data_IF_060848556050
#
_entry.id   IF_060848556050
#
_cell.length_a   1.000
_cell.length_b   1.000
_cell.length_c   1.000
_cell.angle_alpha   90.00
_cell.angle_beta   90.00
_cell.angle_gamma   90.00
#
_symmetry.space_group_name_H-M   'P 1'
#
loop_
_entity.id
_entity.type
_entity.pdbx_description
1 polymer ?
#
# COMPACT_ATOMS: atom_id res chain seq x y z
N UNK A 1 6.53 -5.63 -6.61
CA UNK A 1 7.72 -5.23 -7.08
C UNK A 1 8.56 -5.70 -5.43
N UNK A 2 9.76 -6.05 -5.52
CA UNK A 2 10.33 -6.11 -4.47
C UNK A 2 11.01 -5.23 -3.98
N UNK A 3 10.76 -4.27 -2.60
CA UNK A 3 10.74 -2.92 -1.89
C UNK A 3 12.25 -2.69 -1.98
N UNK A 4 13.24 -4.00 -1.76
CA UNK A 4 14.26 -3.96 -1.18
C UNK A 4 15.14 -3.98 -2.52
N UNK A 5 14.73 -4.56 -3.94
CA UNK A 5 15.56 -4.00 -4.54
C UNK A 5 15.23 -3.13 -5.20
N UNK A 6 14.47 -1.68 -5.24
CA UNK A 6 14.01 -0.90 -5.36
C UNK A 6 14.85 -0.09 -4.79
N UNK A 7 14.86 0.02 -3.36
CA UNK A 7 15.54 0.76 -2.52
C UNK A 7 17.28 0.82 -3.08
N UNK A 8 17.40 -0.05 -2.72
CA UNK A 8 19.18 -0.93 -3.12
C UNK A 8 19.45 -0.09 -4.79
N UNK A 9 18.75 -0.40 -5.67
CA UNK A 9 18.71 0.19 -7.02
C UNK A 9 18.66 1.81 -6.61
N UNK A 10 18.28 2.24 -5.85
CA UNK A 10 17.76 4.02 -5.54
C UNK A 10 19.16 4.93 -5.08
N UNK A 11 19.31 3.91 -4.47
CA UNK A 11 20.63 3.60 -3.08
C UNK A 11 21.93 3.88 -4.17
N UNK A 12 22.23 3.27 -4.91
CA UNK A 12 23.57 2.12 -5.34
C UNK A 12 23.77 3.68 -6.68
N UNK A 13 22.50 3.90 -7.66
CA UNK A 13 21.77 5.26 -8.35
C UNK A 13 22.45 6.90 -8.03
N UNK A 14 22.08 7.14 -6.95
CA UNK A 14 21.74 8.30 -6.26
C UNK A 14 23.19 8.39 -5.73
N UNK A 15 24.35 7.31 -4.79
CA UNK A 15 25.20 7.23 -4.55
C UNK A 15 26.24 7.51 -5.77
N UNK A 16 26.06 6.14 -6.39
CA UNK A 16 26.87 6.20 -7.75
C UNK A 16 26.92 7.77 -8.29
N UNK A 17 25.76 8.11 -8.45
CA UNK A 17 25.76 9.52 -9.34
C UNK A 17 26.89 10.35 -8.76
N UNK A 18 26.71 10.53 -7.22
CA UNK A 18 27.83 11.54 -6.77
C UNK A 18 29.26 10.91 -6.82
N UNK A 19 29.44 9.49 -6.73
CA UNK A 19 31.34 9.25 -6.40
C UNK A 19 31.34 9.08 -8.11
N UNK A 20 30.76 9.03 -9.31
CA UNK A 20 30.82 9.32 -10.48
C UNK A 20 31.47 10.63 -10.58
N UNK A 21 30.54 12.10 -10.37
CA UNK A 21 30.86 13.25 -10.59
C UNK A 21 31.91 13.52 -9.65
N UNK A 22 32.23 13.09 -8.29
CA UNK A 22 33.31 13.37 -7.39
C UNK A 22 35.00 12.90 -8.04
N UNK A 23 34.24 11.44 -8.85
CA UNK A 23 35.78 10.74 -9.28
C UNK A 23 35.84 11.90 -10.76
N UNK A 24 35.03 12.55 -11.67
CA UNK A 24 35.77 13.10 -12.88
C UNK A 24 35.49 14.56 -12.89
N UNK A 25 35.31 15.57 -11.38
CA UNK A 25 35.73 16.37 -11.31
C UNK A 25 36.80 17.08 -11.18
N UNK A 26 38.66 16.07 -11.01
CA UNK A 26 39.73 16.19 -11.16
C UNK A 26 39.95 16.41 -12.80
N UNK A 27 38.89 15.54 -13.23
CA UNK A 27 39.30 15.49 -15.13
C UNK A 27 38.51 16.67 -15.59
N UNK A 28 38.10 17.58 -15.17
CA UNK A 28 37.37 18.29 -15.97
C UNK A 28 38.29 19.77 -16.21
N UNK A 29 38.79 20.47 -17.03
CA UNK A 29 39.21 21.59 -17.33
C UNK A 29 38.81 22.41 -16.63
N UNK A 30 39.27 23.43 -15.78
CA UNK A 30 39.75 24.75 -15.12
C UNK A 30 38.33 25.46 -15.71
N UNK A 31 37.91 25.82 -16.80
CA UNK A 31 37.04 26.51 -17.42
C UNK A 31 35.58 25.94 -17.21
N UNK A 32 35.08 24.84 -17.32
CA UNK A 32 33.96 24.44 -16.23
C UNK A 32 33.64 24.28 -14.81
N UNK A 33 34.56 24.93 -14.13
CA UNK A 33 34.22 24.64 -13.17
C UNK A 33 34.95 26.13 -12.73
N UNK A 34 34.66 26.95 -12.70
CA UNK A 34 34.61 28.18 -12.62
C UNK A 34 33.60 28.48 -11.49
N UNK A 35 33.63 29.47 -11.04
CA UNK A 35 32.65 29.90 -10.01
C UNK A 35 31.34 30.42 -10.20
N UNK A 36 31.34 31.26 -11.65
CA UNK A 36 29.89 31.00 -12.40
C UNK A 36 29.48 30.19 -12.78
N UNK A 37 29.92 29.14 -13.42
CA UNK A 37 29.84 27.60 -13.20
C UNK A 37 29.06 27.22 -12.88
N UNK A 38 29.66 27.02 -11.45
CA UNK A 38 29.05 26.53 -10.18
C UNK A 38 28.24 27.43 -9.37
N UNK A 39 27.54 28.46 -9.38
CA UNK A 39 26.68 29.39 -9.37
C UNK A 39 25.27 28.82 -9.87
N UNK A 40 25.68 28.63 -11.93
CA UNK A 40 24.70 28.46 -11.84
C UNK A 40 23.71 26.98 -11.88
N UNK A 41 24.89 25.97 -12.07
CA UNK A 41 24.51 24.63 -11.55
C UNK A 41 23.76 24.85 -10.05
N UNK A 42 24.27 25.27 -9.32
CA UNK A 42 24.23 25.52 -7.69
C UNK A 42 22.42 26.29 -7.81
N UNK A 43 22.06 27.21 -8.74
CA UNK A 43 20.61 27.99 -8.94
C UNK A 43 19.91 26.63 -9.37
N UNK A 44 20.17 26.11 -10.61
CA UNK A 44 19.03 25.00 -10.94
C UNK A 44 19.26 23.94 -10.14
N UNK A 45 20.12 22.89 -9.72
CA UNK A 45 20.11 22.52 -8.94
C UNK A 45 18.88 22.28 -7.82
N UNK A 46 18.80 24.02 -7.48
CA UNK A 46 17.62 24.23 -5.95
C UNK A 46 16.44 24.47 -6.88
N UNK A 47 16.70 24.50 -8.20
CA UNK A 47 15.04 24.87 -8.55
C UNK A 47 14.75 22.93 -8.24
N UNK A 48 15.43 22.53 -8.95
CA UNK A 48 15.39 20.84 -8.93
C UNK A 48 14.45 19.91 -7.72
N UNK A 49 15.57 20.44 -6.81
CA UNK A 49 15.51 20.11 -5.29
C UNK A 49 14.24 20.68 -4.54
N UNK A 50 13.88 21.65 -5.01
CA UNK A 50 13.02 21.86 -4.35
C UNK A 50 11.35 21.53 -4.98
N UNK A 51 11.72 21.40 -6.11
CA UNK A 51 10.04 20.59 -6.85
C UNK A 51 10.39 18.91 -6.08
N UNK A 52 11.72 18.51 -6.04
CA UNK A 52 11.85 17.20 -5.82
C UNK A 52 10.96 16.71 -4.63
N UNK A 53 11.15 17.75 -3.66
CA UNK A 53 11.04 17.43 -2.30
C UNK A 53 9.20 17.89 -1.90
N UNK A 54 9.00 18.65 -2.57
CA UNK A 54 7.58 19.07 -2.83
C UNK A 54 6.80 17.36 -3.24
N UNK A 55 7.23 16.90 -4.67
CA UNK A 55 6.73 15.68 -4.83
C UNK A 55 6.66 14.52 -4.22
N UNK A 56 7.94 14.36 -3.38
CA UNK A 56 7.93 13.40 -2.75
C UNK A 56 7.19 13.31 -1.39
N UNK A 57 6.86 14.66 -0.78
CA UNK A 57 6.10 15.01 0.59
C UNK A 57 5.22 14.51 0.07
N UNK A 58 3.99 14.82 -1.45
CA UNK A 58 2.59 14.28 -1.48
C UNK A 58 2.76 13.06 -1.98
N UNK A 59 4.20 12.39 -2.43
CA UNK A 59 3.84 10.88 -2.98
C UNK A 59 3.32 10.37 -1.49
N UNK A 60 4.80 10.35 -0.29
CA UNK A 60 4.49 9.54 1.10
C UNK A 60 3.08 10.07 1.42
N UNK A 61 2.79 11.34 1.59
CA UNK A 61 1.21 11.61 1.92
C UNK A 61 0.61 11.04 1.16
N UNK A 62 0.34 10.71 -0.19
CA UNK A 62 -0.92 10.11 -0.87
C UNK A 62 -0.94 8.57 -0.53
N UNK A 63 0.22 8.18 -0.23
CA UNK A 63 0.69 6.21 -0.26
C UNK A 63 -0.16 6.27 0.98
N UNK A 64 0.85 6.60 2.05
CA UNK A 64 0.14 6.80 3.26
C UNK A 64 -1.69 6.74 3.68
N UNK A 65 -2.15 8.04 3.08
CA UNK A 65 -3.27 7.82 3.14
C UNK A 65 -4.16 6.73 2.72
N UNK A 66 -3.77 6.18 1.44
CA UNK A 66 -4.43 5.59 0.81
C UNK A 66 -4.25 3.78 1.32
N UNK A 67 -3.03 3.81 2.35
CA UNK A 67 -2.76 2.90 3.27
C UNK A 67 -3.97 2.75 4.36
N UNK A 68 -3.91 3.60 4.77
CA UNK A 68 -4.67 4.14 6.03
C UNK A 68 -6.06 4.11 5.91
N UNK A 69 -6.73 4.41 4.66
CA UNK A 69 -8.18 4.01 3.63
C UNK A 69 -8.07 2.74 3.46
N UNK A 70 -7.10 1.96 3.59
CA UNK A 70 -7.05 0.71 2.83
C UNK A 70 -7.54 -0.35 4.46
N UNK A 71 -6.71 0.17 5.14
CA UNK A 71 -6.72 -0.58 6.55
C UNK A 71 -8.21 -0.02 7.82
N UNK A 72 -8.83 0.90 6.96
CA UNK A 72 -9.85 1.38 7.38
C UNK A 72 -11.41 0.24 6.81
N UNK A 73 -10.66 0.15 5.45
CA UNK A 73 -11.97 -0.14 4.65
C UNK A 73 -11.80 -1.88 5.26
N UNK A 74 -10.79 -2.73 5.72
CA UNK A 74 -10.70 -4.19 6.06
C UNK A 74 -11.42 -4.26 7.74
N UNK A 75 -10.86 -2.86 8.33
CA UNK A 75 -11.65 -3.27 9.41
C UNK A 75 -13.32 -2.76 9.59
N UNK A 76 -14.33 -1.81 8.78
CA UNK A 76 -15.20 -1.37 8.34
C UNK A 76 -16.19 -2.97 7.72
N UNK A 77 -15.21 -3.51 6.92
CA UNK A 77 -15.71 -4.93 6.11
C UNK A 77 -16.00 -5.93 7.41
N UNK A 78 -14.91 -6.03 8.21
CA UNK A 78 -15.29 -7.33 9.42
C UNK A 78 -16.12 -6.60 10.41
N UNK A 79 -16.42 -5.64 10.26
CA UNK A 79 -17.41 -5.27 11.25
C UNK A 79 -19.24 -5.55 10.47
N UNK A 80 -19.41 -5.36 9.15
CA UNK A 80 -21.03 -6.05 8.50
C UNK A 80 -20.38 -7.74 8.12
N UNK A 81 -19.52 -8.13 8.56
CA UNK A 81 -19.34 -9.46 9.05
C UNK A 81 -19.91 -10.07 10.15
N UNK A 82 -19.46 -9.62 11.30
CA UNK A 82 -19.77 -9.22 12.05
C UNK A 82 -21.32 -9.36 12.59
N UNK A 83 -21.75 -8.08 11.81
CA UNK A 83 -23.21 -7.63 12.11
C UNK A 83 -24.07 -8.65 11.31
N UNK A 84 -23.62 -8.72 9.96
CA UNK A 84 -24.27 -9.97 9.20
C UNK A 84 -24.58 -10.88 9.66
N UNK A 85 -23.36 -11.85 10.77
CA UNK A 85 -23.69 -13.00 11.57
C UNK A 85 -24.58 -12.80 12.52
N UNK A 86 -24.35 -11.83 13.39
CA UNK A 86 -25.61 -11.44 14.38
C UNK A 86 -26.72 -11.26 14.17
N UNK A 87 -27.05 -10.90 13.07
CA UNK A 87 -28.62 -10.51 12.35
C UNK A 87 -29.08 -11.90 11.83
N UNK A 88 -27.97 -12.65 11.08
CA UNK A 88 -28.92 -13.84 10.82
C UNK A 88 -29.04 -15.22 11.96
N UNK A 89 -28.56 -15.15 12.88
CA UNK A 89 -28.17 -15.50 14.35
C UNK A 89 -30.32 -15.37 14.86
N UNK A 90 -30.40 -14.15 14.56
CA UNK A 90 -32.03 -13.97 15.22
C UNK A 90 -32.98 -14.72 14.38
N UNK A 91 -33.07 -15.57 12.92
CA UNK A 91 -33.37 -16.20 12.45
C UNK A 91 -33.59 -18.15 12.79
N UNK A 92 -32.71 -17.76 14.00
CA UNK A 92 -32.40 -19.15 14.49
C UNK A 92 -32.11 -20.16 13.30
N UNK A 93 -32.84 -21.46 13.55
CA UNK A 93 -32.14 -22.54 12.39
C UNK A 93 -32.52 -22.01 10.59
N UNK A 94 -33.76 -21.35 10.74
CA UNK A 94 -33.62 -20.69 9.39
C UNK A 94 -32.73 -19.75 8.27
N UNK A 95 -31.41 -19.44 9.52
CA UNK A 95 -30.54 -18.48 9.29
C UNK A 95 -29.31 -19.43 9.15
N UNK A 96 -29.15 -20.32 9.39
CA UNK A 96 -28.03 -21.26 9.65
C UNK A 96 -27.27 -21.90 8.44
N UNK A 97 -28.07 -22.09 7.39
CA UNK A 97 -26.83 -21.96 6.16
C UNK A 97 -26.35 -20.94 5.61
N UNK A 98 -26.91 -19.69 5.85
CA UNK A 98 -26.15 -18.21 4.95
C UNK A 98 -25.55 -18.01 6.41
N UNK A 99 -25.25 -18.40 7.33
CA UNK A 99 -24.59 -18.23 8.59
C UNK A 99 -23.02 -19.62 7.85
N UNK A 100 -23.32 -20.51 7.87
CA UNK A 100 -22.52 -21.45 7.75
C UNK A 100 -21.73 -20.96 6.32
N UNK A 101 -22.30 -20.61 5.45
CA UNK A 101 -21.64 -19.87 3.93
C UNK A 101 -20.50 -19.00 4.54
N UNK A 102 -21.51 -18.15 5.34
CA UNK A 102 -20.70 -16.57 5.72
C UNK A 102 -19.18 -17.01 6.33
N UNK A 103 -19.40 -18.16 7.10
CA UNK A 103 -17.94 -18.12 7.95
C UNK A 103 -16.95 -19.05 6.87
N UNK A 104 -17.33 -20.27 6.20
CA UNK A 104 -16.86 -20.56 5.19
C UNK A 104 -15.71 -19.63 4.10
N UNK A 105 -16.60 -18.42 4.29
CA UNK A 105 -16.01 -17.12 3.39
C UNK A 105 -15.38 -16.34 4.03
N UNK A 106 -15.42 -16.32 5.48
CA UNK A 106 -14.73 -15.69 6.65
C UNK A 106 -13.20 -16.33 5.87
N UNK A 107 -13.16 -17.47 6.68
CA UNK A 107 -11.90 -18.59 6.12
C UNK A 107 -11.29 -18.24 5.15
N UNK A 108 -12.07 -18.75 4.05
CA UNK A 108 -10.98 -18.58 3.03
C UNK A 108 -10.52 -17.10 2.64
N UNK A 109 -11.38 -16.34 2.91
CA UNK A 109 -10.79 -14.56 2.94
C UNK A 109 -9.16 -14.08 3.22
N UNK A 110 -9.57 -14.64 4.92
CA UNK A 110 -8.03 -14.50 5.83
C UNK A 110 -7.29 -15.26 5.08
N UNK A 111 -7.30 -16.76 4.29
CA UNK A 111 -6.46 -17.74 3.62
C UNK A 111 -5.70 -16.97 2.63
N UNK A 112 -6.61 -16.48 1.40
CA UNK A 112 -6.66 -15.64 0.19
C UNK A 112 -5.88 -14.78 0.67
N UNK A 113 -5.87 -13.51 1.38
CA UNK A 113 -5.46 -12.37 1.53
C UNK A 113 -4.07 -11.97 2.37
N UNK A 114 -4.36 -13.25 3.46
CA UNK A 114 -3.32 -13.37 4.61
C UNK A 114 -2.39 -14.86 4.68
N UNK A 115 -2.16 -15.76 3.10
CA UNK A 115 -1.35 -16.48 3.41
C UNK A 115 0.18 -16.53 4.34
N UNK A 116 0.19 -17.72 4.67
CA UNK A 116 1.80 -17.76 5.17
C UNK A 116 2.86 -17.79 4.53
N UNK A 117 2.58 -17.93 3.03
CA UNK A 117 3.67 -17.19 1.64
C UNK A 117 2.74 -16.24 1.43
N UNK A 118 3.24 -15.23 1.39
CA UNK A 118 3.09 -13.75 1.13
C UNK A 118 3.00 -13.53 -0.59
N UNK A 119 3.48 -14.37 -1.35
CA UNK A 119 3.54 -14.84 -3.01
C UNK A 119 2.25 -15.18 -3.51
N UNK A 120 1.34 -15.62 -2.42
CA UNK A 120 -0.11 -16.37 -2.94
C UNK A 120 -0.91 -15.70 -2.61
N UNK A 121 -0.45 -14.53 -2.26
CA UNK A 121 -1.73 -13.16 -1.64
C UNK A 121 -3.06 -13.17 -2.63
N UNK A 122 -3.77 -13.02 -2.90
CA UNK A 122 -4.43 -12.90 -3.84
C UNK A 122 -6.17 -12.55 -3.26
N UNK A 123 -5.86 -11.04 -3.39
CA UNK A 123 -7.29 -10.26 -2.66
C UNK A 123 -8.75 -10.43 -3.75
N UNK A 124 -9.10 -10.79 -5.02
CA UNK A 124 -9.23 -11.08 -5.68
C UNK A 124 -9.85 -12.35 -5.94
N UNK A 125 -10.30 -13.72 -5.07
CA UNK A 125 -10.55 -14.94 -5.53
C UNK A 125 -11.99 -14.76 -5.89
N UNK A 126 -11.82 -15.67 -7.40
CA UNK A 126 -13.58 -16.19 -7.65
C UNK A 126 -14.48 -16.85 -6.84
N UNK A 127 -13.47 -18.16 -6.29
CA UNK A 127 -14.34 -18.96 -5.25
C UNK A 127 -15.04 -18.33 -3.80
N UNK A 128 -14.19 -17.05 -3.29
CA UNK A 128 -14.56 -16.73 -2.28
C UNK A 128 -15.77 -15.77 -2.41
N UNK A 129 -15.90 -15.20 -4.15
CA UNK A 129 -16.75 -14.73 -4.37
C UNK A 129 -18.38 -15.73 -4.46
N UNK A 130 -18.16 -16.63 -5.23
CA UNK A 130 -19.20 -17.68 -4.77
C UNK A 130 -19.77 -17.87 -3.88
N UNK A 131 -18.71 -18.37 -2.71
CA UNK A 131 -19.20 -18.56 -0.99
C UNK A 131 -20.19 -17.12 -0.84
N UNK A 132 -20.05 -15.92 -1.55
CA UNK A 132 -20.38 -14.73 -0.66
C UNK A 132 -21.84 -14.69 -1.31
N UNK A 133 -21.53 -14.87 -2.66
CA UNK A 133 -23.09 -15.18 -3.50
C UNK A 133 -24.50 -16.53 -3.04
N UNK A 134 -23.63 -17.24 -2.56
CA UNK A 134 -24.25 -18.39 -1.87
C UNK A 134 -25.07 -18.09 -0.85
N UNK A 135 -24.57 -16.95 0.14
CA UNK A 135 -25.00 -16.61 1.35
C UNK A 135 -26.53 -15.55 0.90
N UNK A 136 -26.26 -15.12 -0.29
CA UNK A 136 -27.00 -14.16 -0.60
C UNK A 136 -28.55 -15.13 -1.36
N UNK A 137 -28.17 -16.43 -1.93
CA UNK A 137 -29.09 -17.08 -2.36
C UNK A 137 -29.90 -17.49 -0.90
N UNK A 138 -29.07 -18.22 0.24
CA UNK A 138 -29.82 -18.52 1.72
C UNK A 138 -30.20 -17.71 2.06
N UNK A 139 -29.77 -15.88 1.95
CA UNK A 139 -31.05 -15.42 2.44
C UNK A 139 -31.94 -14.98 2.16
N UNK A 140 -32.12 -15.13 0.40
CA UNK A 140 -33.39 -14.87 -0.19
C UNK A 140 -34.24 -16.02 0.07
N UNK A 141 -33.92 -17.35 0.30
CA UNK A 141 -34.39 -18.59 1.14
C UNK A 141 -35.47 -18.59 2.26
N UNK A 142 -34.57 -17.50 3.13
CA UNK A 142 -35.66 -17.47 4.21
C UNK A 142 -36.78 -16.85 4.21
N UNK A 143 -37.95 -17.78 4.61
CA UNK A 143 -39.35 -17.19 4.67
C UNK A 143 -39.57 -16.67 6.13
N UNK A 144 -40.05 -15.20 6.27
CA UNK A 144 -40.49 -14.88 7.41
C UNK A 144 -41.95 -15.06 7.72
N UNK A 145 -42.12 -15.59 9.16
CA UNK A 145 -43.63 -15.85 9.62
C UNK A 145 -44.31 -14.93 9.54
N UNK A 146 -43.55 -13.33 10.24
CA UNK A 146 -44.47 -12.50 10.82
C UNK A 146 -44.09 -11.49 10.10
N UNK A 147 -44.43 -9.92 10.01
CA UNK A 147 -44.31 -9.07 9.83
C UNK A 147 -42.45 -8.35 10.34
N UNK A 148 -42.51 -8.34 11.33
CA UNK A 148 -40.96 -8.03 12.18
C UNK A 148 -39.56 -8.84 11.80
N UNK A 149 -40.05 -10.42 10.72
CA UNK A 149 -39.45 -11.45 10.42
C UNK A 149 -39.09 -11.07 9.21
N UNK A 150 -39.70 -10.03 8.18
CA UNK A 150 -40.09 -9.39 7.25
C UNK A 150 -38.88 -8.03 7.20
N UNK A 151 -38.92 -7.50 8.22
CA UNK A 151 -38.66 -6.18 8.65
C UNK A 151 -36.59 -6.66 9.02
N UNK A 152 -36.98 -7.63 9.54
CA UNK A 152 -34.95 -8.24 9.91
C UNK A 152 -34.82 -8.90 8.65
N UNK A 153 -35.17 -9.16 8.16
CA UNK A 153 -34.95 -9.75 5.88
C UNK A 153 -34.33 -8.79 5.41
N UNK A 154 -35.15 -7.56 5.36
CA UNK A 154 -34.76 -6.15 4.87
C UNK A 154 -32.96 -6.01 4.99
N UNK A 155 -33.26 -6.01 6.61
CA UNK A 155 -31.79 -5.56 7.15
C UNK A 155 -30.64 -5.94 6.91
N UNK A 156 -30.66 -7.83 7.00
CA UNK A 156 -29.89 -8.80 6.94
C UNK A 156 -29.80 -8.20 4.67
N UNK A 157 -30.41 -8.35 4.42
CA UNK A 157 -30.22 -7.98 3.09
C UNK A 157 -29.33 -6.78 2.27
N UNK A 158 -29.59 -5.58 3.22
CA UNK A 158 -28.91 -4.24 3.61
C UNK A 158 -27.52 -4.44 3.88
N UNK A 159 -27.48 -5.22 4.95
CA UNK A 159 -25.60 -5.25 5.75
C UNK A 159 -25.45 -6.34 4.84
N UNK A 160 -25.56 -7.53 4.25
CA UNK A 160 -25.32 -7.88 2.70
C UNK A 160 -24.39 -7.35 1.60
N UNK A 161 -25.36 -6.39 1.18
CA UNK A 161 -25.43 -5.52 0.27
C UNK A 161 -23.94 -4.60 0.41
N UNK A 162 -23.69 -4.15 1.45
CA UNK A 162 -22.50 -2.87 2.47
C UNK A 162 -21.58 -4.24 2.37
N UNK A 163 -21.50 -4.68 3.12
CA UNK A 163 -20.41 -6.16 2.90
C UNK A 163 -20.01 -6.48 1.72
N UNK A 164 -20.52 -6.53 0.64
CA UNK A 164 -20.30 -6.55 -1.14
C UNK A 164 -19.84 -5.66 -1.60
N UNK A 165 -20.37 -4.25 -1.13
CA UNK A 165 -19.63 -3.19 -1.20
C UNK A 165 -18.47 -2.82 -0.85
N UNK A 166 -18.25 -3.11 0.43
CA UNK A 166 -17.27 -2.72 1.17
C UNK A 166 -15.59 -3.86 0.53
N UNK A 167 -16.22 -5.47 0.05
CA UNK A 167 -15.12 -6.13 -0.59
C UNK A 167 -15.03 -5.49 -1.59
N UNK A 168 -16.20 -5.01 -2.38
CA UNK A 168 -15.34 -4.18 -4.19
C UNK A 168 -14.74 -2.81 -3.83
N UNK A 169 -14.74 -2.50 -3.03
CA UNK A 169 -13.80 -1.41 -2.69
C UNK A 169 -12.43 -1.92 -1.79
N UNK A 170 -12.52 -2.70 -1.03
CA UNK A 170 -11.06 -3.04 -1.04
C UNK A 170 -10.47 -3.96 -2.24
N UNK A 171 -11.23 -4.78 -2.94
CA UNK A 171 -10.33 -5.50 -4.56
C UNK A 171 -10.01 -3.92 -5.57
N UNK A 172 -11.01 -3.35 -5.83
CA UNK A 172 -10.61 -1.91 -6.79
C UNK A 172 -10.12 -0.90 -6.29
N UNK A 173 -9.92 -0.82 -5.44
CA UNK A 173 -9.06 0.13 -4.61
C UNK A 173 -7.34 -0.22 -4.46
N UNK A 174 -7.49 -1.53 -4.50
CA UNK A 174 -6.09 -1.74 -5.02
C UNK A 174 -4.94 -1.38 -5.76
N UNK A 175 -5.26 -0.55 -6.44
CA UNK A 175 -4.61 0.15 -7.45
C UNK A 175 -3.52 0.96 -6.84
N UNK A 176 -1.96 0.41 -7.25
CA UNK A 176 -1.19 0.90 -7.00
C UNK A 176 -1.57 2.57 -7.58
N UNK A 177 -1.10 3.51 -6.40
CA UNK A 177 -1.42 4.64 -6.68
C UNK A 177 0.35 5.01 -7.25
N UNK A 178 1.25 4.55 -6.63
CA UNK A 178 2.42 4.44 -7.55
C UNK A 178 2.91 4.48 -8.92
N UNK A 179 2.94 5.00 -9.76
CA UNK A 179 3.85 4.55 -11.23
C UNK A 179 5.18 4.46 -11.19
N UNK A 180 5.28 3.44 -11.95
CA UNK A 180 6.86 3.05 -11.98
C UNK A 180 7.79 4.10 -12.20
N UNK A 181 7.07 5.08 -13.51
CA UNK A 181 7.30 6.03 -14.38
C UNK A 181 8.17 7.67 -13.20
N UNK A 182 6.86 7.40 -12.39
CA UNK A 182 7.08 8.54 -11.63
C UNK A 182 8.41 8.42 -10.17
N UNK A 183 8.04 7.05 -10.05
CA UNK A 183 9.57 6.41 -9.02
C UNK A 183 10.83 6.45 -9.87
N UNK A 184 11.03 6.33 -11.34
CA UNK A 184 12.28 6.41 -11.88
C UNK A 184 12.26 7.92 -12.55
N UNK A 185 11.42 8.71 -12.59
CA UNK A 185 11.83 10.18 -12.52
C UNK A 185 12.28 10.45 -11.39
N UNK A 186 11.94 10.43 -10.05
CA UNK A 186 12.20 11.35 -9.22
C UNK A 186 13.75 10.51 -8.72
N UNK A 187 14.19 9.18 -9.41
CA UNK A 187 15.56 8.73 -9.22
C UNK A 187 16.32 9.49 -10.53
N UNK A 188 16.18 9.83 -11.18
CA UNK A 188 16.83 10.75 -12.05
C UNK A 188 16.88 12.08 -11.45
N UNK A 189 15.83 13.08 -11.32
CA UNK A 189 15.72 14.11 -10.91
C UNK A 189 17.17 14.12 -9.09
N UNK A 190 16.90 13.63 -8.19
CA UNK A 190 17.79 13.06 -7.13
C UNK A 190 19.17 12.89 -7.46
N UNK A 191 19.54 11.68 -8.45
CA UNK A 191 20.80 11.28 -9.04
C UNK A 191 21.55 12.29 -9.51
N UNK A 192 20.95 13.17 -9.82
CA UNK A 192 21.28 14.66 -10.53
C UNK A 192 21.52 15.79 -9.46
N UNK A 193 20.78 15.90 -8.43
CA UNK A 193 20.92 16.80 -7.45
C UNK A 193 22.22 15.93 -6.49
N UNK A 194 22.51 14.45 -6.50
CA UNK A 194 23.70 14.05 -5.65
C UNK A 194 25.05 14.23 -6.51
N UNK A 195 24.51 13.91 -8.10
CA UNK A 195 25.65 14.46 -8.67
C UNK A 195 26.00 15.87 -8.46
N UNK A 196 25.39 16.77 -8.82
CA UNK A 196 26.24 17.88 -8.32
C UNK A 196 26.19 17.99 -7.27
N UNK A 197 26.20 18.11 -6.27
CA UNK A 197 26.85 17.66 -4.91
C UNK A 197 28.11 16.79 -4.70
N UNK A 198 28.30 16.04 -5.68
CA UNK A 198 29.82 15.08 -5.36
C UNK A 198 30.78 15.83 -6.71
N UNK A 199 30.16 16.56 -7.11
CA UNK A 199 30.78 17.58 -8.53
C UNK A 199 31.45 18.24 -7.98
N UNK A 200 30.94 18.84 -6.77
CA UNK A 200 31.04 20.24 -5.79
C UNK A 200 32.00 19.78 -4.89
N UNK A 201 32.06 18.67 -4.06
CA UNK A 201 32.31 18.19 -2.67
C UNK A 201 33.58 17.90 -2.88
N UNK A 202 34.22 18.39 -1.64
CA UNK A 202 36.03 18.32 -1.20
C UNK A 202 36.11 16.68 -0.83
N UNK A 203 37.05 16.35 -1.62
CA UNK A 203 37.56 14.82 -1.58
C UNK A 203 37.78 14.52 -0.62
N UNK A 204 37.60 14.42 0.30
CA UNK A 204 37.76 14.10 1.80
C UNK A 204 36.53 12.90 2.32
N UNK A 205 36.74 12.01 3.34
CA UNK A 205 36.18 11.27 4.11
C UNK A 205 34.87 11.41 4.49
N UNK A 206 35.03 12.67 5.30
CA UNK A 206 33.76 13.25 5.81
C UNK A 206 32.37 13.40 4.88
N UNK A 207 32.66 14.20 3.60
CA UNK A 207 31.90 14.48 2.61
C UNK A 207 31.18 13.51 1.95
N UNK A 208 31.67 12.54 1.82
CA UNK A 208 31.77 10.69 1.37
C UNK A 208 30.33 10.19 2.43
N UNK A 209 31.26 10.37 3.79
CA UNK A 209 30.44 9.59 4.58
C UNK A 209 28.96 10.66 4.64
N UNK A 210 28.99 11.76 5.12
CA UNK A 210 27.59 12.26 4.32
C UNK A 210 26.59 12.32 2.83
N UNK A 211 27.72 11.97 2.01
CA UNK A 211 26.78 12.19 1.00
C UNK A 211 26.03 10.19 1.41
N UNK A 212 26.62 9.60 1.28
CA UNK A 212 26.51 8.35 2.11
C UNK A 212 24.72 8.14 3.08
N UNK A 213 25.14 9.29 4.26
CA UNK A 213 24.36 8.96 4.94
C UNK A 213 22.53 9.74 4.23
N UNK A 214 22.86 10.75 3.25
CA UNK A 214 21.81 11.17 2.77
C UNK A 214 21.36 10.43 1.56
N UNK A 215 22.29 9.79 1.02
CA UNK A 215 21.62 8.86 -0.01
C UNK A 215 20.59 7.46 0.74
N UNK A 216 21.45 6.94 1.73
CA UNK A 216 20.47 5.90 3.13
C UNK A 216 18.70 6.79 3.00
N UNK A 217 19.01 7.94 3.73
CA UNK A 217 17.62 8.70 3.80
C UNK A 217 17.30 8.58 2.69
N UNK A 218 17.10 8.76 1.77
CA UNK A 218 16.30 8.86 0.46
C UNK A 218 16.12 7.50 0.05
N UNK A 219 16.99 6.31 -0.02
CA UNK A 219 16.99 5.40 0.18
C UNK A 219 15.55 4.61 1.05
N UNK A 220 15.59 5.00 1.93
CA UNK A 220 14.66 4.70 2.64
C UNK A 220 13.40 4.85 2.17
N UNK A 221 13.39 6.52 2.31
CA UNK A 221 11.90 7.09 2.08
C UNK A 221 10.99 6.54 0.90
N UNK A 222 11.88 6.44 -0.22
CA UNK A 222 11.53 5.40 -1.06
C UNK A 222 11.13 4.19 -0.50
N UNK A 223 12.06 3.30 -0.40
CA UNK A 223 11.74 1.98 0.47
C UNK A 223 10.12 2.19 0.96
N UNK A 224 9.89 2.94 2.04
CA UNK A 224 8.71 3.24 2.67
C UNK A 224 7.41 3.11 1.70
N UNK A 225 8.10 4.36 0.45
CA UNK A 225 6.77 4.59 -1.04
C UNK A 225 6.53 3.41 -0.91
N UNK A 226 7.32 2.37 -2.34
CA UNK A 226 6.97 1.59 -2.30
C UNK A 226 6.29 0.16 -1.42
N UNK A 227 6.81 0.19 -0.40
CA UNK A 227 6.56 -0.62 0.64
C UNK A 227 5.13 -0.60 0.73
N UNK A 228 4.19 0.94 1.04
CA UNK A 228 3.21 1.36 1.42
C UNK A 228 2.45 0.93 0.07
N UNK A 229 2.83 1.09 -0.90
CA UNK A 229 1.93 1.02 -2.40
C UNK A 229 1.36 -0.79 -2.74
N UNK A 230 1.82 -2.10 -1.64
CA UNK A 230 1.09 -2.88 -2.09
C UNK A 230 0.81 -3.01 -0.39
N UNK A 231 -0.69 -2.64 -0.28
CA UNK A 231 -0.82 -2.75 1.46
C UNK A 231 -0.82 -4.16 2.12
N UNK A 232 -1.07 -5.31 1.16
CA UNK A 232 -1.43 -6.85 1.72
C UNK A 232 0.10 -7.61 1.79
N UNK A 233 0.95 -7.04 1.15
CA UNK A 233 2.29 -8.05 1.04
C UNK A 233 3.28 -7.03 2.06
N UNK A 234 4.70 -7.39 2.13
CA UNK A 234 5.78 -6.81 2.77
C UNK A 234 5.17 -7.00 4.03
N UNK A 235 6.93 -6.14 5.11
CA UNK A 235 7.07 -5.44 6.01
C UNK A 235 5.72 -4.62 6.22
N UNK A 236 5.32 -3.62 5.82
CA UNK A 236 4.27 -2.52 6.39
C UNK A 236 3.10 -3.07 5.60
N UNK A 237 2.17 -4.65 5.65
CA UNK A 237 0.97 -5.16 5.52
C UNK A 237 -0.18 -4.64 6.56
N UNK A 238 -1.30 -4.79 5.87
CA UNK A 238 -2.18 -4.49 6.97
C UNK A 238 -2.82 -5.49 8.03
N UNK A 239 -3.19 -5.86 8.80
CA UNK A 239 -3.02 -6.92 9.87
C UNK A 239 -4.42 -7.21 9.37
N UNK A 240 -4.33 -8.95 9.72
CA UNK A 240 -5.23 -9.72 9.41
C UNK A 240 -6.01 -9.85 10.67
N UNK A 241 -5.97 -9.19 11.70
CA UNK A 241 -6.76 -9.16 12.93
C UNK A 241 -7.88 -8.57 13.26
N UNK A 242 -8.80 -7.41 12.47
CA UNK A 242 -9.99 -7.58 12.28
C UNK A 242 -10.70 -8.65 11.62
N UNK A 243 -10.15 -8.98 10.26
CA UNK A 243 -11.03 -10.73 10.00
C UNK A 243 -11.12 -11.80 10.99
N UNK A 244 -9.82 -11.77 11.63
CA UNK A 244 -9.87 -12.76 12.45
C UNK A 244 -10.66 -12.81 13.73
N UNK A 245 -10.81 -11.56 14.09
CA UNK A 245 -11.99 -11.33 15.59
C UNK A 245 -13.23 -11.22 14.81
N UNK A 246 -13.39 -11.20 13.36
CA UNK A 246 -14.96 -11.45 12.96
C UNK A 246 -15.14 -12.86 12.81
N UNK A 247 -14.32 -13.86 12.73
CA UNK A 247 -14.25 -15.12 12.89
C UNK A 247 -14.60 -15.84 14.17
N UNK A 248 -13.66 -15.06 14.58
CA UNK A 248 -13.52 -15.22 16.03
C UNK A 248 -15.39 -15.40 16.52
N UNK A 249 -15.58 -14.19 16.40
CA UNK A 249 -17.20 -13.92 16.84
C UNK A 249 -18.27 -14.91 16.25
N UNK A 250 -17.77 -15.07 14.66
CA UNK A 250 -19.01 -16.02 14.27
C UNK A 250 -19.32 -17.42 15.39
N UNK A 251 -17.93 -18.00 15.43
CA UNK A 251 -17.18 -19.35 15.68
C UNK A 251 -17.98 -19.39 17.32
N UNK A 252 -18.17 -18.37 18.27
CA UNK A 252 -18.59 -17.72 19.01
C UNK A 252 -20.13 -18.74 19.62
#
# INVERSE_FOLDING_TARGET
MNSYAVAAAIFVCVLGSALLAMAVNPKLPERHLSAETRDVVKLGIGVVAAMTSLILGLLISSVKTSFDETDQNIRQFSTYIIMLDASLRHFGPLGQAARGNLVTYTRQALDDTWPDDPKRTVVENPKSADLLQQVEDDIYLIQPANQDGKDLKAEVVQIYRNLVSMRWKVIVGNSSTVTPLLVVSLTVWISLIFASFGLFAPHNALSVAALVMCALSIATAMFLIVEMSDPFTGVMSISPAPVRNALAHQLS
#
